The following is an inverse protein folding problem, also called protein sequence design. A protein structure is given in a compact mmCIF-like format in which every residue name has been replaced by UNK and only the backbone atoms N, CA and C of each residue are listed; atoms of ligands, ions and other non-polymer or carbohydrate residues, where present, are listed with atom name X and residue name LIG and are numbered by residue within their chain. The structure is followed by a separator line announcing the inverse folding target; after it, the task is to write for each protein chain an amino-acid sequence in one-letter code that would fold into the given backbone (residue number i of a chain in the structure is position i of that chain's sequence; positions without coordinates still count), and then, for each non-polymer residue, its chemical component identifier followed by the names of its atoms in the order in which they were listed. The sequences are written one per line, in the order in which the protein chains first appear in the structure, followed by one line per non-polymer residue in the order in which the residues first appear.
data_IF_496560737261
#
_entry.id   IF_496560737261
#
_cell.length_a   1.000
_cell.length_b   1.000
_cell.length_c   1.000
_cell.angle_alpha   90.00
_cell.angle_beta   90.00
_cell.angle_gamma   90.00
#
_symmetry.space_group_name_H-M   'P 1'
#
loop_
_entity.id
_entity.type
_entity.pdbx_description
1 polymer ?
#
# COMPACT_ATOMS: atom_id res chain seq x y z
N UNK A 1 0.44 36.11 27.43
CA UNK A 1 -0.08 34.07 27.51
C UNK A 1 1.30 34.12 25.96
N UNK A 2 2.61 33.35 26.37
CA UNK A 2 3.53 33.16 25.42
C UNK A 2 2.68 31.78 24.89
N UNK A 3 2.90 31.95 23.83
CA UNK A 3 1.70 30.83 22.91
C UNK A 3 2.61 29.50 22.95
N UNK A 4 2.63 28.35 23.87
CA UNK A 4 3.32 27.62 23.74
C UNK A 4 3.75 26.46 22.34
N UNK A 5 4.72 26.95 21.41
CA UNK A 5 4.78 25.95 20.48
C UNK A 5 5.71 24.78 20.60
N UNK A 6 4.34 24.09 19.54
CA UNK A 6 4.42 22.51 19.79
C UNK A 6 5.66 22.32 19.07
N UNK A 7 7.11 21.12 20.09
CA UNK A 7 8.37 21.36 19.42
C UNK A 7 8.11 19.97 18.40
N UNK A 8 8.11 20.09 17.12
CA UNK A 8 7.89 19.37 15.91
C UNK A 8 9.36 19.51 15.27
N UNK A 9 9.56 18.31 15.08
CA UNK A 9 10.65 18.48 13.83
C UNK A 9 10.04 18.62 12.58
N UNK A 10 8.90 18.08 12.11
CA UNK A 10 8.55 18.52 10.87
C UNK A 10 8.01 19.71 10.51
N UNK A 11 8.04 20.94 11.51
CA UNK A 11 7.39 22.17 11.63
C UNK A 11 7.68 22.79 9.98
N UNK A 12 8.68 22.48 9.37
CA UNK A 12 9.26 23.54 8.63
C UNK A 12 9.44 22.53 7.36
N UNK A 13 8.51 21.52 7.03
CA UNK A 13 8.53 20.80 6.72
C UNK A 13 8.64 21.11 4.88
N UNK A 14 9.03 21.78 4.08
CA UNK A 14 8.42 21.89 2.31
C UNK A 14 8.49 20.79 1.56
N UNK A 15 7.99 21.12 0.50
CA UNK A 15 7.68 20.18 -1.05
C UNK A 15 8.43 20.96 -2.12
N UNK A 16 9.50 20.32 -2.91
CA UNK A 16 10.38 21.43 -4.14
C UNK A 16 10.04 20.30 -5.18
N UNK A 17 9.26 20.77 -6.36
CA UNK A 17 9.00 20.28 -7.36
C UNK A 17 10.12 20.01 -8.19
N UNK A 18 11.17 18.96 -8.48
CA UNK A 18 12.05 18.52 -9.42
C UNK A 18 11.82 19.73 -10.72
N UNK A 19 13.25 19.81 -11.49
CA UNK A 19 13.04 20.56 -12.55
C UNK A 19 12.42 20.20 -13.70
N UNK A 20 12.39 20.06 -14.53
CA UNK A 20 11.21 20.33 -15.81
C UNK A 20 12.11 18.84 -16.74
N UNK A 21 13.94 19.47 -16.65
CA UNK A 21 14.35 17.95 -17.24
C UNK A 21 14.53 16.79 -16.38
N UNK A 22 14.25 17.43 -14.90
CA UNK A 22 14.03 15.94 -14.34
C UNK A 22 12.62 14.99 -14.27
N UNK A 23 11.71 15.62 -14.79
CA UNK A 23 10.24 15.28 -14.84
C UNK A 23 10.44 14.45 -16.17
N UNK A 24 8.98 13.39 -16.34
CA UNK A 24 9.14 12.50 -17.33
C UNK A 24 8.03 13.23 -18.07
N UNK A 25 8.14 13.68 -19.56
CA UNK A 25 7.26 14.25 -20.43
C UNK A 25 6.91 13.58 -22.10
N UNK A 26 5.88 13.66 -22.49
CA UNK A 26 4.88 13.50 -23.61
C UNK A 26 4.97 11.70 -24.09
N UNK A 27 4.81 11.14 -22.40
CA UNK A 27 3.75 9.78 -22.18
C UNK A 27 2.45 10.67 -23.03
N UNK A 28 1.68 9.23 -23.10
CA UNK A 28 0.25 9.19 -24.03
C UNK A 28 -0.47 8.92 -22.88
N UNK A 29 -0.86 9.79 -21.72
CA UNK A 29 -1.66 9.62 -20.94
C UNK A 29 -3.05 8.80 -20.81
N UNK A 30 -3.72 7.44 -19.95
CA UNK A 30 -4.69 7.62 -20.44
C UNK A 30 -5.79 8.61 -20.09
N UNK A 31 -6.74 8.56 -20.57
CA UNK A 31 -7.85 9.73 -20.37
C UNK A 31 -9.09 8.83 -19.80
N UNK A 32 -9.09 8.35 -19.04
CA UNK A 32 -10.50 6.98 -19.10
C UNK A 32 -10.71 8.10 -17.18
N UNK A 33 -12.06 8.63 -17.43
CA UNK A 33 -12.57 8.68 -16.30
C UNK A 33 -12.30 8.15 -15.56
N UNK A 34 -12.45 8.52 -13.95
CA UNK A 34 -12.32 7.22 -12.76
C UNK A 34 -11.42 8.25 -12.00
N UNK A 35 -11.65 7.73 -10.49
CA UNK A 35 -11.41 8.06 -9.23
C UNK A 35 -9.70 7.45 -8.69
N UNK A 36 -9.38 6.38 -9.68
CA UNK A 36 -7.77 6.00 -9.10
C UNK A 36 -6.77 6.69 -9.56
N UNK A 37 -5.47 6.39 -9.20
CA UNK A 37 -4.49 7.79 -9.58
C UNK A 37 -3.70 7.47 -10.48
N UNK A 38 -4.09 6.46 -11.42
CA UNK A 38 -3.47 5.73 -12.31
C UNK A 38 -1.53 6.25 -12.84
N UNK A 39 -0.58 5.98 -11.26
CA UNK A 39 0.29 6.39 -11.07
C UNK A 39 0.47 5.44 -9.85
N UNK A 40 1.81 4.52 -10.04
CA UNK A 40 2.45 4.18 -8.48
C UNK A 40 3.64 4.05 -8.96
N UNK A 41 4.41 3.61 -7.93
CA UNK A 41 5.92 3.65 -7.54
C UNK A 41 6.72 2.87 -6.74
N UNK A 42 7.69 1.95 -7.25
CA UNK A 42 8.60 1.60 -6.09
C UNK A 42 9.56 2.35 -5.70
N UNK A 43 11.07 1.56 -5.47
CA UNK A 43 12.32 2.03 -5.40
C UNK A 43 13.05 2.31 -7.24
N UNK A 44 12.73 1.28 -7.90
CA UNK A 44 13.51 1.36 -9.24
C UNK A 44 12.50 2.16 -10.42
N UNK A 45 11.27 1.89 -10.23
CA UNK A 45 10.23 2.46 -11.31
C UNK A 45 9.17 2.84 -10.90
N UNK A 46 8.75 3.48 -11.76
CA UNK A 46 6.89 3.92 -11.51
C UNK A 46 6.18 3.51 -13.00
N UNK A 47 4.86 3.17 -12.79
CA UNK A 47 3.68 2.42 -13.36
C UNK A 47 2.63 3.37 -14.08
N UNK A 48 2.73 4.28 -15.15
CA UNK A 48 1.64 4.80 -15.21
C UNK A 48 0.81 4.64 -16.33
N UNK A 49 -0.58 4.83 -16.25
CA UNK A 49 -1.24 4.45 -17.32
C UNK A 49 -1.60 4.76 -18.71
N UNK A 50 -1.56 4.33 -19.46
CA UNK A 50 -1.05 4.56 -21.22
C UNK A 50 -2.65 4.59 -22.38
N UNK A 51 -2.82 6.00 -22.90
CA UNK A 51 -3.75 5.73 -23.62
C UNK A 51 -3.31 4.60 -25.06
N UNK A 52 -4.16 3.39 -25.11
CA UNK A 52 -3.76 2.74 -25.90
C UNK A 52 -5.06 2.09 -26.55
N UNK A 53 -4.70 0.84 -27.73
CA UNK A 53 -6.26 0.09 -27.65
C UNK A 53 -5.91 -0.98 -27.15
N UNK A 54 -7.39 -1.31 -26.40
CA UNK A 54 -6.81 -2.02 -25.06
C UNK A 54 -6.90 -1.54 -23.48
N UNK A 55 -5.83 -2.34 -22.53
CA UNK A 55 -5.35 -2.07 -21.81
C UNK A 55 -3.70 -1.45 -21.60
N UNK A 56 -3.04 -0.85 -21.84
CA UNK A 56 -2.20 -0.75 -21.51
C UNK A 56 -1.00 0.25 -20.17
N UNK A 57 0.30 0.17 -20.03
CA UNK A 57 0.37 0.99 -18.85
C UNK A 57 1.97 0.97 -19.36
N UNK A 58 2.69 2.11 -19.39
CA UNK A 58 4.36 2.37 -19.64
C UNK A 58 4.58 1.99 -17.77
N UNK A 59 5.94 0.94 -18.10
CA UNK A 59 6.96 1.35 -16.60
C UNK A 59 8.36 1.71 -16.71
N UNK A 60 8.33 2.83 -16.12
CA UNK A 60 9.77 3.54 -16.28
C UNK A 60 10.59 3.63 -15.00
N UNK A 61 11.71 3.38 -15.51
CA UNK A 61 12.80 3.58 -14.55
C UNK A 61 13.48 4.70 -14.22
N UNK A 62 13.29 5.50 -13.02
CA UNK A 62 13.87 6.74 -12.72
C UNK A 62 14.67 6.92 -13.39
N UNK A 63 16.08 6.73 -13.72
CA UNK A 63 17.14 7.10 -14.73
C UNK A 63 16.83 7.35 -16.04
N UNK A 64 15.83 6.56 -16.62
CA UNK A 64 15.27 7.78 -17.72
C UNK A 64 14.47 9.29 -17.80
N UNK A 65 14.44 10.44 -17.38
CA UNK A 65 14.20 11.47 -17.77
C UNK A 65 14.10 11.89 -18.15
N UNK A 66 13.08 13.01 -18.79
CA UNK A 66 12.91 13.59 -19.43
C UNK A 66 11.67 13.67 -21.10
N UNK A 67 12.04 13.55 -22.45
CA UNK A 67 11.09 13.65 -22.79
C UNK A 67 11.17 12.17 -23.50
N UNK A 68 9.94 11.33 -23.48
CA UNK A 68 9.60 9.68 -23.99
C UNK A 68 9.46 10.04 -25.43
N UNK A 69 9.88 8.92 -26.24
CA UNK A 69 9.52 8.35 -27.58
C UNK A 69 7.99 7.93 -27.47
N UNK A 70 7.24 8.55 -28.72
CA UNK A 70 5.76 7.68 -28.42
C UNK A 70 5.49 6.52 -28.69
N UNK A 71 6.85 5.45 -28.98
CA UNK A 71 7.08 4.36 -29.31
C UNK A 71 7.85 3.80 -28.10
N UNK A 72 7.45 4.27 -26.78
CA UNK A 72 8.10 3.84 -25.84
C UNK A 72 7.44 2.35 -25.37
N UNK A 73 8.18 1.37 -24.86
CA UNK A 73 7.75 0.04 -24.68
C UNK A 73 6.84 0.28 -23.79
N UNK A 74 5.61 -0.42 -23.86
CA UNK A 74 4.61 -1.23 -22.77
C UNK A 74 4.03 -2.41 -22.75
N UNK A 75 4.02 -2.40 -21.10
CA UNK A 75 3.28 -3.75 -21.05
C UNK A 75 1.46 -3.63 -21.43
N UNK A 76 1.49 -4.58 -22.67
CA UNK A 76 0.33 -4.55 -23.37
C UNK A 76 -0.43 -5.86 -23.91
N UNK A 77 -1.34 -6.49 -22.60
CA UNK A 77 -1.83 -7.63 -22.77
C UNK A 77 -3.05 -7.55 -22.11
N UNK A 78 -3.79 -6.68 -21.44
CA UNK A 78 -5.29 -6.58 -21.03
C UNK A 78 -6.05 -6.26 -22.40
N UNK A 79 -6.89 -6.40 -22.44
CA UNK A 79 -8.17 -6.15 -23.57
C UNK A 79 -9.39 -5.36 -23.02
N UNK A 80 -9.22 -4.82 -21.85
CA UNK A 80 -10.35 -3.72 -21.04
C UNK A 80 -9.10 -2.63 -20.91
N UNK A 81 -9.84 -1.54 -20.49
CA UNK A 81 -8.80 -0.51 -19.57
C UNK A 81 -8.28 -0.65 -18.86
N UNK A 82 -6.90 -0.49 -18.16
CA UNK A 82 -6.22 -0.30 -17.15
C UNK A 82 -7.05 0.54 -15.38
N UNK A 83 -7.55 -0.22 -14.91
CA UNK A 83 -8.07 0.36 -13.73
C UNK A 83 -7.39 0.79 -12.50
N UNK A 84 -6.00 -0.21 -12.15
CA UNK A 84 -5.34 0.23 -11.19
C UNK A 84 -3.87 -0.44 -11.50
N UNK A 85 -2.63 -0.83 -10.61
CA UNK A 85 -1.98 -1.12 -10.23
C UNK A 85 -0.66 -0.89 -9.16
N UNK A 86 -0.57 -2.32 -8.60
CA UNK A 86 0.61 -2.37 -7.72
C UNK A 86 1.93 -2.63 -7.79
N UNK A 87 3.14 -2.22 -7.73
CA UNK A 87 3.97 -2.82 -7.12
C UNK A 87 4.27 -3.83 -6.01
N UNK A 88 5.34 -5.20 -6.38
CA UNK A 88 4.81 -5.97 -4.98
C UNK A 88 6.12 -4.96 -4.01
N UNK A 89 5.73 -5.01 -2.72
CA UNK A 89 6.76 -4.55 -1.61
C UNK A 89 7.83 -5.49 -1.57
N UNK A 90 7.83 -6.69 -1.85
CA UNK A 90 9.05 -7.65 -1.71
C UNK A 90 10.13 -7.74 -2.92
N UNK A 91 9.53 -7.32 -3.73
CA UNK A 91 10.12 -7.78 -5.33
C UNK A 91 9.90 -6.12 -6.45
N UNK A 92 10.82 -5.85 -6.29
CA UNK A 92 10.74 -4.56 -6.85
C UNK A 92 10.85 -4.72 -8.67
N UNK A 93 11.07 -5.64 -9.37
CA UNK A 93 10.80 -6.20 -10.68
C UNK A 93 9.06 -7.04 -10.84
N UNK A 94 8.23 -6.67 -9.77
CA UNK A 94 7.11 -7.49 -10.11
C UNK A 94 5.92 -6.59 -9.83
N UNK A 95 4.97 -6.13 -11.00
CA UNK A 95 3.61 -5.63 -10.34
C UNK A 95 2.32 -6.15 -11.13
N UNK A 96 1.34 -6.16 -10.35
CA UNK A 96 0.46 -6.47 -10.60
C UNK A 96 -0.49 -5.95 -11.43
N UNK A 97 -1.22 -5.54 -12.01
CA UNK A 97 -2.44 -5.09 -13.03
C UNK A 97 -4.01 -5.34 -13.16
N UNK A 98 -4.75 -4.68 -12.62
CA UNK A 98 -6.77 -4.73 -12.76
C UNK A 98 -7.08 -4.05 -13.67
N UNK A 99 -7.90 -5.03 -14.44
CA UNK A 99 -8.34 -4.41 -15.33
C UNK A 99 -9.63 -4.39 -15.91
N UNK A 100 -10.78 -3.41 -16.73
CA UNK A 100 -11.98 -3.57 -17.16
C UNK A 100 -12.72 -4.88 -17.65
N UNK A 101 -11.19 -5.83 -18.12
CA UNK A 101 -11.76 -6.86 -18.67
C UNK A 101 -11.72 -7.99 -17.34
N UNK A 102 -11.90 -7.93 -16.60
CA UNK A 102 -12.62 -8.64 -15.34
C UNK A 102 -11.53 -9.33 -14.99
N UNK A 103 -10.32 -9.36 -15.31
CA UNK A 103 -8.68 -10.18 -15.04
C UNK A 103 -8.01 -9.01 -14.45
N UNK A 104 -7.68 -9.67 -13.32
CA UNK A 104 -6.12 -9.50 -12.64
C UNK A 104 -4.92 -9.95 -13.42
N UNK A 105 -3.43 -9.22 -13.74
CA UNK A 105 -2.32 -10.14 -14.34
C UNK A 105 -1.58 -9.43 -13.38
N UNK A 106 0.01 -10.57 -13.55
CA UNK A 106 1.12 -10.13 -13.18
C UNK A 106 2.43 -9.95 -13.67
N UNK A 107 3.08 -9.50 -13.60
CA UNK A 107 4.15 -9.00 -14.93
C UNK A 107 6.01 -8.59 -14.20
N UNK A 108 6.58 -9.18 -14.71
CA UNK A 108 7.73 -9.54 -14.79
C UNK A 108 8.66 -8.18 -15.10
N UNK A 109 9.04 -7.73 -14.73
CA UNK A 109 9.48 -6.38 -14.98
C UNK A 109 11.54 -6.70 -15.32
N UNK A 110 12.37 -6.59 -16.69
CA UNK A 110 13.52 -6.36 -16.92
C UNK A 110 14.00 -5.41 -16.15
N UNK A 111 15.27 -5.96 -15.29
CA UNK A 111 16.00 -4.95 -14.55
C UNK A 111 16.57 -3.38 -14.76
N UNK A 112 16.78 -3.68 -16.57
CA UNK A 112 16.70 -1.98 -17.52
C UNK A 112 15.97 -1.55 -17.87
N UNK A 113 14.82 -2.08 -17.34
CA UNK A 113 13.20 -1.63 -18.11
C UNK A 113 12.75 -2.51 -19.00
N UNK A 114 11.55 -2.20 -19.59
CA UNK A 114 11.32 -2.54 -21.24
C UNK A 114 11.96 -2.10 -21.87
N UNK A 115 12.28 -3.17 -22.98
CA UNK A 115 12.86 -2.81 -24.37
C UNK A 115 12.09 -3.36 -25.55
N UNK A 116 11.23 -3.61 -25.22
CA UNK A 116 10.54 -4.28 -26.26
C UNK A 116 8.58 -4.25 -25.42
N UNK A 117 7.46 -4.00 -26.31
CA UNK A 117 6.31 -4.34 -25.50
C UNK A 117 6.23 -5.64 -25.44
N UNK A 118 5.53 -5.68 -24.16
CA UNK A 118 5.60 -7.31 -23.14
C UNK A 118 3.96 -7.47 -23.62
N UNK A 119 3.33 -8.84 -24.21
CA UNK A 119 1.73 -8.84 -23.86
C UNK A 119 1.38 -10.08 -22.75
N UNK A 120 2.58 -10.86 -23.00
CA UNK A 120 2.19 -12.18 -21.40
C UNK A 120 2.42 -11.87 -20.43
N UNK A 121 1.81 -11.97 -19.78
CA UNK A 121 2.09 -11.85 -18.01
C UNK A 121 2.45 -13.47 -17.13
N UNK A 122 3.25 -12.98 -16.10
CA UNK A 122 3.47 -14.23 -15.68
C UNK A 122 2.63 -14.91 -14.94
N UNK A 123 1.41 -14.31 -14.58
CA UNK A 123 0.38 -14.96 -13.79
C UNK A 123 -0.83 -14.68 -14.78
N UNK A 124 -2.02 -14.54 -14.51
CA UNK A 124 -3.16 -14.49 -15.25
C UNK A 124 -4.61 -14.74 -13.55
N UNK A 125 -4.92 -13.94 -13.34
CA UNK A 125 -5.68 -14.34 -12.08
C UNK A 125 -7.39 -14.06 -12.65
N UNK A 126 -7.91 -15.00 -12.99
CA UNK A 126 -9.45 -14.65 -13.33
C UNK A 126 -10.51 -15.25 -12.52
N UNK A 127 -11.68 -14.52 -12.06
CA UNK A 127 -12.86 -14.98 -11.25
C UNK A 127 -13.68 -14.25 -11.21
N UNK A 128 -13.04 -12.53 -11.04
CA UNK A 128 -14.46 -11.75 -11.08
C UNK A 128 -15.03 -11.74 -12.13
N UNK A 129 -16.45 -11.35 -11.74
CA UNK A 129 -17.16 -11.44 -12.65
C UNK A 129 -17.54 -9.71 -13.65
N UNK A 130 -16.69 -8.95 -13.14
CA UNK A 130 -16.91 -7.76 -13.58
C UNK A 130 -15.77 -6.83 -13.27
N UNK A 131 -15.63 -5.56 -13.47
CA UNK A 131 -14.15 -5.08 -13.60
C UNK A 131 -13.50 -5.12 -12.63
N UNK A 132 -12.24 -5.25 -12.63
CA UNK A 132 -11.38 -4.96 -11.48
C UNK A 132 -11.05 -3.76 -11.26
N UNK A 133 -11.28 -2.93 -10.16
CA UNK A 133 -11.62 -1.78 -10.08
C UNK A 133 -9.89 -1.30 -9.03
N UNK A 134 -9.56 -1.69 -8.24
CA UNK A 134 -8.56 -1.97 -7.75
C UNK A 134 -7.69 -3.16 -7.11
N UNK A 135 -6.48 -2.65 -6.90
CA UNK A 135 -5.43 -4.07 -6.66
C UNK A 135 -4.33 -3.34 -5.56
N UNK A 136 -4.25 -3.86 -4.51
CA UNK A 136 -3.05 -4.01 -3.59
C UNK A 136 -2.23 -4.71 -3.18
N UNK A 137 -1.59 -5.14 -2.96
CA UNK A 137 -0.31 -6.00 -2.30
C UNK A 137 -0.52 -6.39 -0.98
N UNK A 138 -0.33 -7.00 0.01
CA UNK A 138 -0.72 -7.44 1.13
C UNK A 138 1.19 -6.82 1.60
N UNK A 139 0.92 -6.33 2.99
CA UNK A 139 2.09 -5.49 3.55
C UNK A 139 3.06 -6.49 4.61
N UNK A 140 2.73 -7.31 4.63
CA UNK A 140 3.40 -8.14 5.46
C UNK A 140 3.58 -10.06 4.91
N UNK A 141 2.96 -10.43 4.29
CA UNK A 141 3.15 -11.58 3.58
C UNK A 141 3.27 -11.60 2.35
N UNK A 142 4.03 -12.52 2.07
CA UNK A 142 4.40 -12.83 0.30
C UNK A 142 3.43 -13.41 -0.28
N UNK A 143 3.44 -12.60 -1.66
CA UNK A 143 2.49 -13.13 -2.75
C UNK A 143 1.00 -13.38 -2.58
N UNK A 144 0.64 -12.53 -1.29
CA UNK A 144 -0.74 -12.46 -1.18
C UNK A 144 -1.32 -11.04 -1.83
N UNK A 145 -1.96 -10.84 -2.32
CA UNK A 145 -2.88 -10.16 -3.21
C UNK A 145 -4.35 -9.95 -3.34
N UNK A 146 -5.12 -8.42 -2.74
CA UNK A 146 -6.18 -7.77 -2.56
C UNK A 146 -6.37 -7.27 -3.76
N UNK A 147 -7.72 -7.71 -4.45
CA UNK A 147 -8.81 -6.78 -5.32
C UNK A 147 -10.24 -6.87 -5.21
N UNK A 148 -10.52 -5.11 -5.87
CA UNK A 148 -12.06 -5.30 -5.43
C UNK A 148 -12.47 -5.29 -6.80
N UNK A 149 -13.88 -5.63 -7.25
CA UNK A 149 -13.74 -5.77 -8.87
C UNK A 149 -15.89 -4.96 -7.97
N UNK A 150 -16.28 -4.26 -9.61
CA UNK A 150 -18.00 -4.02 -9.82
C UNK A 150 -18.71 -5.25 -9.77
N UNK A 151 -18.36 -6.38 -9.76
CA UNK A 151 -18.92 -7.51 -9.06
C UNK A 151 -19.67 -7.36 -7.29
N UNK A 152 -18.84 -6.22 -6.94
CA UNK A 152 -19.28 -6.24 -5.55
C UNK A 152 -18.75 -6.97 -4.23
N UNK A 153 -17.89 -7.87 -4.66
CA UNK A 153 -16.99 -8.63 -3.89
C UNK A 153 -15.48 -8.02 -3.90
N UNK A 154 -14.37 -8.58 -2.81
CA UNK A 154 -13.05 -8.35 -2.84
C UNK A 154 -12.42 -9.57 -2.30
N UNK A 155 -11.62 -9.93 -3.18
CA UNK A 155 -11.12 -11.18 -2.91
C UNK A 155 -9.42 -10.92 -3.09
N UNK A 156 -8.85 -11.73 -2.07
CA UNK A 156 -7.28 -11.97 -2.22
C UNK A 156 -7.16 -13.23 -2.59
N UNK A 157 -6.28 -13.30 -3.21
CA UNK A 157 -4.98 -14.18 -4.23
C UNK A 157 -3.78 -14.71 -3.66
N UNK A 158 -3.49 -15.76 -4.03
CA UNK A 158 -2.05 -16.23 -4.15
C UNK A 158 -1.84 -16.11 -5.20
N UNK A 159 -0.80 -15.18 -5.60
CA UNK A 159 0.05 -14.88 -6.83
C UNK A 159 1.02 -16.25 -7.59
N UNK A 160 1.25 -16.61 -6.42
CA UNK A 160 2.40 -17.84 -6.78
C UNK A 160 1.55 -18.97 -7.34
N UNK A 161 0.37 -19.24 -6.12
CA UNK A 161 -0.63 -20.56 -6.91
C UNK A 161 -1.50 -19.72 -7.68
N UNK A 162 -1.85 -18.40 -8.22
CA UNK A 162 -2.70 -18.03 -9.41
C UNK A 162 -4.24 -18.57 -9.08
N UNK A 163 -4.28 -18.17 -7.55
CA UNK A 163 -5.85 -18.66 -7.33
C UNK A 163 -6.37 -18.12 -5.93
N UNK A 164 -7.49 -17.73 -5.88
CA UNK A 164 -8.16 -17.01 -5.27
C UNK A 164 -8.01 -17.86 -3.79
N UNK A 165 -7.53 -17.37 -2.33
CA UNK A 165 -7.77 -17.91 -1.60
C UNK A 165 -8.77 -17.37 -0.43
N UNK A 166 -9.33 -15.85 -0.67
CA UNK A 166 -10.46 -15.60 0.39
C UNK A 166 -11.29 -14.98 -0.56
N UNK A 167 -12.43 -14.69 0.14
CA UNK A 167 -13.62 -14.24 -0.59
C UNK A 167 -14.43 -13.51 0.06
N UNK A 168 -14.13 -12.54 -0.02
CA UNK A 168 -15.35 -10.93 1.04
C UNK A 168 -16.48 -10.48 -0.10
N UNK A 169 -17.72 -11.05 0.37
CA UNK A 169 -18.86 -10.79 0.35
C UNK A 169 -19.37 -9.61 0.99
N UNK A 170 -20.26 -8.47 0.46
CA UNK A 170 -20.88 -7.90 1.09
C UNK A 170 -21.93 -7.46 0.49
N UNK A 171 -23.31 -7.99 1.19
CA UNK A 171 -24.13 -8.01 0.66
C UNK A 171 -24.93 -6.51 0.36
N UNK A 172 -24.42 -5.61 -0.45
CA UNK A 172 -25.16 -4.98 -1.20
C UNK A 172 -24.40 -4.32 -2.47
N UNK A 173 -25.29 -4.22 -3.17
CA UNK A 173 -24.91 -4.21 -4.28
C UNK A 173 -24.50 -2.42 -4.72
N UNK A 174 -23.05 -2.32 -4.01
CA UNK A 174 -22.71 -0.76 -4.03
C UNK A 174 -21.15 -1.44 -4.33
N UNK A 175 -20.42 -0.15 -5.03
CA UNK A 175 -19.57 -0.13 -5.62
C UNK A 175 -18.12 0.26 -4.45
N UNK A 176 -17.04 -1.10 -4.15
CA UNK A 176 -16.39 -0.15 -3.16
C UNK A 176 -15.55 0.57 -3.71
N UNK A 177 -15.10 1.38 -3.36
CA UNK A 177 -14.31 2.43 -3.61
C UNK A 177 -12.88 3.06 -3.43
N UNK A 178 -12.35 2.26 -2.29
CA UNK A 178 -11.37 2.15 -1.80
C UNK A 178 -10.88 0.81 -0.84
N UNK A 179 -9.83 0.51 -0.41
CA UNK A 179 -9.27 -0.16 0.15
C UNK A 179 -7.58 0.36 1.07
N UNK A 180 -7.48 -0.20 1.99
CA UNK A 180 -6.19 -0.24 2.57
C UNK A 180 -6.32 -1.28 4.26
N UNK A 181 -4.92 -1.84 3.61
CA UNK A 181 -4.09 -3.11 4.66
C UNK A 181 -3.92 -2.38 6.08
N UNK A 182 -4.15 -2.64 7.10
CA UNK A 182 -3.42 -2.35 8.34
C UNK A 182 -2.35 -2.55 8.42
N UNK A 183 -0.89 -2.17 9.34
CA UNK A 183 0.43 -2.65 9.51
C UNK A 183 0.78 -3.85 9.47
N UNK A 184 0.02 -5.07 9.93
CA UNK A 184 0.29 -6.21 9.90
C UNK A 184 -0.44 -7.07 9.20
N UNK A 185 -1.07 -6.32 7.96
CA UNK A 185 -1.84 -7.22 6.86
C UNK A 185 -2.78 -8.43 7.81
N UNK A 186 -3.39 -7.85 9.09
CA UNK A 186 -4.55 -8.88 9.67
C UNK A 186 -5.71 -8.22 9.62
N UNK A 187 -5.86 -7.14 9.07
CA UNK A 187 -7.02 -6.22 8.59
C UNK A 187 -7.01 -5.58 7.49
N UNK A 188 -8.10 -5.78 6.38
CA UNK A 188 -8.64 -5.41 5.80
C UNK A 188 -9.75 -4.14 5.29
N UNK A 189 -9.36 -2.85 5.56
CA UNK A 189 -10.35 -2.19 5.45
C UNK A 189 -10.83 -1.57 3.86
N UNK A 190 -12.11 -1.21 3.93
CA UNK A 190 -12.99 -0.87 3.01
C UNK A 190 -13.48 0.50 2.69
N UNK A 191 -13.81 1.11 2.50
CA UNK A 191 -14.87 2.66 1.61
C UNK A 191 -15.77 2.06 0.60
N UNK A 192 -17.09 1.97 0.78
CA UNK A 192 -18.00 1.38 -0.15
C UNK A 192 -19.23 2.74 -0.43
N UNK A 193 -19.88 2.78 -1.68
CA UNK A 193 -20.53 3.95 -1.93
C UNK A 193 -22.11 4.07 -1.21
N UNK A 194 -22.35 3.03 -0.42
CA UNK A 194 -23.20 2.56 0.68
C UNK A 194 -23.20 3.73 1.83
N UNK A 195 -22.05 4.24 2.14
CA UNK A 195 -21.14 5.36 2.80
C UNK A 195 -20.83 4.39 4.21
N UNK A 196 -20.75 3.11 3.83
CA UNK A 196 -20.29 2.48 5.20
C UNK A 196 -18.55 1.91 5.13
N UNK A 197 -17.85 2.30 6.20
CA UNK A 197 -16.56 1.43 6.34
C UNK A 197 -16.54 0.75 7.00
N UNK A 198 -15.85 -0.36 6.18
CA UNK A 198 -15.80 -1.88 6.63
C UNK A 198 -14.56 -2.34 7.42
N UNK A 199 -14.33 -3.39 8.68
CA UNK A 199 -13.13 -3.99 8.66
C UNK A 199 -12.99 -5.29 8.75
N UNK A 200 -12.26 -5.72 8.08
CA UNK A 200 -12.44 -7.16 7.58
C UNK A 200 -11.24 -7.88 8.36
N UNK A 201 -11.45 -8.86 9.13
CA UNK A 201 -10.45 -9.76 9.55
C UNK A 201 -10.28 -10.37 7.77
N UNK A 202 -9.06 -10.47 7.60
CA UNK A 202 -8.64 -10.57 6.41
C UNK A 202 -8.66 -12.00 5.75
N UNK A 203 -8.31 -12.58 6.68
CA UNK A 203 -8.15 -14.38 6.79
C UNK A 203 -9.28 -15.29 6.58
N UNK A 204 -10.50 -14.80 7.51
CA UNK A 204 -11.80 -15.26 7.25
C UNK A 204 -12.52 -14.29 6.45
N UNK A 205 -12.53 -13.68 5.96
CA UNK A 205 -13.32 -12.48 5.10
C UNK A 205 -14.60 -11.85 5.64
N UNK A 206 -14.32 -12.22 7.32
CA UNK A 206 -15.60 -11.78 8.24
C UNK A 206 -15.55 -10.47 8.32
N UNK A 207 -16.74 -9.50 8.36
CA UNK A 207 -16.93 -8.36 9.04
C UNK A 207 -16.30 -8.21 10.46
N UNK A 208 -15.37 -7.58 10.97
CA UNK A 208 -14.95 -7.60 12.62
C UNK A 208 -15.67 -6.13 12.71
N UNK A 209 -15.70 -5.35 12.42
CA UNK A 209 -16.18 -4.21 12.77
C UNK A 209 -17.08 -3.12 11.53
N UNK A 210 -17.60 -2.31 11.14
CA UNK A 210 -18.49 -1.36 10.55
C UNK A 210 -18.32 -0.10 11.28
N UNK A 211 -18.56 1.21 10.58
CA UNK A 211 -18.58 2.57 10.35
C UNK A 211 -19.55 2.86 9.41
N UNK A 212 -20.87 3.11 9.48
CA UNK A 212 -22.16 3.44 8.76
C UNK A 212 -21.84 4.95 8.86
N UNK A 213 -22.13 5.72 7.42
CA UNK A 213 -22.37 7.37 7.56
C UNK A 213 -21.03 7.57 8.11
N UNK A 214 -19.89 7.30 7.87
CA UNK A 214 -18.47 7.66 8.19
C UNK A 214 -18.36 8.44 7.53
N UNK A 215 -18.94 9.28 6.15
CA UNK A 215 -18.98 10.49 6.23
C UNK A 215 -20.35 10.37 5.02
N UNK A 216 -21.09 12.00 5.55
CA UNK A 216 -22.62 12.06 5.32
C UNK A 216 -22.75 12.64 3.60
N UNK A 217 -21.24 12.84 3.21
CA UNK A 217 -21.89 13.38 1.26
C UNK A 217 -21.76 12.12 0.24
N UNK A 218 -22.13 12.27 -0.55
CA UNK A 218 -22.21 11.49 -1.87
C UNK A 218 -21.25 10.99 -2.76
N UNK A 219 -19.91 11.67 -2.19
CA UNK A 219 -19.24 11.28 -3.07
C UNK A 219 -18.55 10.65 -2.08
N UNK A 220 -17.33 9.62 -3.08
CA UNK A 220 -16.50 8.48 -2.86
C UNK A 220 -15.61 9.22 -0.98
N UNK A 221 -15.58 8.28 -0.34
CA UNK A 221 -14.42 8.29 0.97
C UNK A 221 -13.15 7.19 0.34
N UNK A 222 -12.32 8.23 0.70
CA UNK A 222 -10.98 7.53 0.78
C UNK A 222 -10.05 7.13 2.32
N UNK A 223 -9.21 5.64 2.44
CA UNK A 223 -9.38 5.65 3.65
C UNK A 223 -7.85 5.31 3.45
N UNK A 224 -6.89 5.34 4.83
CA UNK A 224 -5.66 5.30 4.99
C UNK A 224 -5.35 4.63 6.40
N UNK A 225 -4.38 3.91 6.28
CA UNK A 225 -4.03 3.34 7.97
C UNK A 225 -2.65 4.05 8.58
N UNK A 226 -3.02 4.83 9.64
CA UNK A 226 -1.99 5.20 10.59
C UNK A 226 -0.34 4.72 10.95
N UNK A 227 -0.22 3.65 10.09
CA UNK A 227 1.13 2.36 10.42
C UNK A 227 1.05 2.05 11.68
N UNK A 228 1.85 1.54 12.69
CA UNK A 228 1.93 1.27 13.71
C UNK A 228 0.79 1.75 15.02
N UNK A 229 0.45 2.89 14.51
CA UNK A 229 -0.64 3.34 15.74
C UNK A 229 -2.12 2.87 15.50
N UNK A 230 -2.23 1.83 14.64
CA UNK A 230 -3.43 0.69 14.61
C UNK A 230 -5.06 2.26 15.18
N UNK A 231 -4.55 2.99 14.15
CA UNK A 231 -5.81 4.15 13.90
C UNK A 231 -6.10 4.25 12.22
N UNK A 232 -6.84 4.69 12.09
CA UNK A 232 -7.06 4.80 10.53
C UNK A 232 -7.56 6.06 10.10
N UNK A 233 -7.39 6.73 9.02
CA UNK A 233 -7.89 8.18 8.38
C UNK A 233 -9.10 7.57 7.32
N UNK A 234 -10.25 8.68 7.69
CA UNK A 234 -10.48 8.40 6.19
C UNK A 234 -10.98 9.86 5.88
N UNK A 235 -10.91 10.12 4.45
CA UNK A 235 -11.14 11.64 3.37
C UNK A 235 -12.52 11.12 2.61
N UNK A 236 -13.20 12.02 2.94
CA UNK A 236 -14.63 12.31 2.08
C UNK A 236 -15.10 13.57 2.29
N UNK A 237 -16.35 13.37 2.50
CA UNK A 237 -17.54 14.93 2.37
C UNK A 237 -18.50 14.62 2.91
N UNK A 238 -18.88 16.18 3.65
CA UNK A 238 -20.06 16.31 4.64
C UNK A 238 -20.97 16.37 3.20
N UNK A 239 -22.20 16.20 4.24
CA UNK A 239 -24.03 16.65 3.32
C UNK A 239 -23.83 18.19 2.33
N UNK A 240 -23.08 19.06 3.06
CA UNK A 240 -22.89 19.97 2.41
C UNK A 240 -21.53 20.29 1.25
N UNK A 241 -21.28 18.88 0.77
CA UNK A 241 -19.64 18.95 -0.51
C UNK A 241 -18.68 19.51 0.25
N UNK A 242 -18.62 19.82 1.71
CA UNK A 242 -17.25 20.31 2.03
C UNK A 242 -16.61 18.70 2.01
N UNK A 243 -15.23 18.74 1.90
CA UNK A 243 -13.97 17.99 2.16
C UNK A 243 -13.83 17.89 3.69
N UNK A 244 -13.61 16.87 4.07
CA UNK A 244 -13.19 16.07 5.76
C UNK A 244 -12.53 15.00 5.59
N UNK A 245 -11.65 15.03 6.53
CA UNK A 245 -10.44 14.22 7.10
C UNK A 245 -10.99 14.13 8.65
N UNK A 246 -11.19 12.09 8.68
CA UNK A 246 -11.79 11.77 9.96
C UNK A 246 -10.70 11.07 10.38
N UNK A 247 -10.10 10.98 11.57
CA UNK A 247 -9.82 9.50 12.07
C UNK A 247 -10.56 8.71 13.50
N UNK A 248 -9.95 7.65 12.92
CA UNK A 248 -10.83 6.35 13.50
C UNK A 248 -9.78 5.21 14.64
N UNK A 249 -10.42 5.18 15.68
CA UNK A 249 -10.01 4.09 16.09
C UNK A 249 -10.72 2.75 15.80
N UNK A 250 -10.04 1.93 15.46
CA UNK A 250 -11.00 0.10 14.57
C UNK A 250 -11.58 -0.36 16.03
N UNK A 251 -11.29 -0.31 17.27
CA UNK A 251 -12.10 -0.85 18.36
C UNK A 251 -12.81 -0.11 18.74
N UNK A 252 -13.33 0.81 18.47
CA UNK A 252 -14.15 2.19 19.17
C UNK A 252 -14.66 2.87 17.75
N UNK A 253 -15.51 2.56 16.91
CA UNK A 253 -16.38 3.18 15.78
C UNK A 253 -17.64 4.35 16.28
N UNK A 254 -18.35 4.25 17.63
CA UNK A 254 -19.25 4.72 17.50
C UNK A 254 -18.85 6.64 17.50
N UNK A 255 -17.80 7.14 17.45
CA UNK A 255 -17.49 8.43 17.24
C UNK A 255 -15.64 8.55 16.71
N UNK A 256 -15.63 9.95 15.69
CA UNK A 256 -14.23 9.71 14.92
C UNK A 256 -13.53 10.73 16.41
N UNK A 257 -12.32 10.41 16.38
CA UNK A 257 -11.49 10.83 17.24
C UNK A 257 -10.90 11.97 16.73
N UNK A 258 -10.87 12.93 15.55
CA UNK A 258 -10.99 14.12 15.18
C UNK A 258 -11.60 13.97 13.64
N UNK A 259 -11.93 15.18 13.66
CA UNK A 259 -12.20 15.79 12.53
C UNK A 259 -11.81 16.98 11.99
N UNK A 260 -11.68 17.11 10.76
CA UNK A 260 -11.14 18.35 10.36
C UNK A 260 -11.15 18.75 8.75
N UNK A 261 -12.42 19.63 8.91
CA UNK A 261 -12.88 20.01 7.97
C UNK A 261 -12.00 21.32 6.66
N UNK A 262 -11.84 20.31 5.51
CA UNK A 262 -10.46 21.32 4.62
C UNK A 262 -10.51 22.05 3.86
N UNK A 263 -12.09 22.28 2.63
CA UNK A 263 -12.53 23.07 1.66
C UNK A 263 -13.86 22.45 0.98
N UNK A 264 -14.22 23.25 0.25
CA UNK A 264 -15.23 23.13 -0.69
C UNK A 264 -15.04 22.16 -2.20
N UNK A 265 -13.65 21.78 -2.38
CA UNK A 265 -13.69 21.78 -3.69
C UNK A 265 -14.13 20.57 -3.81
N UNK A 266 -13.98 20.14 -5.13
CA UNK A 266 -14.83 19.02 -5.54
C UNK A 266 -14.12 17.68 -6.11
N UNK A 267 -12.93 17.58 -5.95
CA UNK A 267 -12.05 16.47 -6.52
C UNK A 267 -11.44 15.71 -4.79
N UNK A 268 -12.08 14.59 -5.21
CA UNK A 268 -11.45 13.59 -4.19
C UNK A 268 -10.46 13.91 -3.46
N UNK A 269 -10.04 13.49 -2.66
CA UNK A 269 -8.53 13.70 -1.67
C UNK A 269 -8.06 12.18 -1.70
N UNK A 270 -6.95 11.89 -1.85
CA UNK A 270 -6.15 10.41 -1.93
C UNK A 270 -5.07 10.93 -1.00
N UNK A 271 -5.30 10.20 0.42
CA UNK A 271 -4.29 10.24 1.51
C UNK A 271 -2.99 9.17 1.20
N UNK A 272 -2.12 9.63 1.74
CA UNK A 272 -1.01 9.17 1.62
C UNK A 272 0.36 9.46 3.10
N UNK A 273 -0.07 8.19 3.87
CA UNK A 273 0.72 8.33 5.27
C UNK A 273 2.02 7.59 5.19
N UNK A 274 2.94 8.68 5.08
CA UNK A 274 4.31 8.09 6.00
C UNK A 274 4.25 7.67 6.70
N UNK A 275 4.64 6.23 7.90
CA UNK A 275 4.42 5.55 8.65
C UNK A 275 5.90 6.04 9.05
N UNK A 276 7.08 6.46 8.75
CA UNK A 276 8.26 6.91 9.55
C UNK A 276 8.39 8.34 10.16
N UNK A 277 7.59 9.26 9.62
CA UNK A 277 7.52 10.94 9.70
C UNK A 277 6.24 10.77 10.56
N UNK A 278 5.55 9.72 10.81
CA UNK A 278 4.01 10.37 11.10
C UNK A 278 3.17 11.19 10.04
N UNK A 279 3.65 11.30 8.48
CA UNK A 279 2.97 12.80 8.06
C UNK A 279 2.06 12.10 6.81
N UNK A 280 0.71 12.73 7.32
CA UNK A 280 -0.63 12.41 6.33
C UNK A 280 -0.35 13.56 5.32
N UNK A 281 -0.19 12.89 4.05
CA UNK A 281 -0.38 13.97 2.78
C UNK A 281 -2.25 13.94 2.14
N UNK A 282 -2.60 14.91 2.03
CA UNK A 282 -3.56 14.83 1.37
C UNK A 282 -3.47 15.39 -0.05
N UNK A 283 -3.58 14.52 -1.23
CA UNK A 283 -3.64 14.85 -2.46
C UNK A 283 -5.24 15.06 -3.14
N UNK A 284 -5.63 16.19 -3.37
CA UNK A 284 -6.97 16.15 -4.45
C UNK A 284 -6.57 15.99 -5.94
N UNK A 285 -7.69 14.97 -6.13
CA UNK A 285 -7.70 14.81 -7.74
C UNK A 285 -8.13 16.15 -8.37
N UNK A 286 -7.71 17.17 -9.45
CA UNK A 286 -7.93 18.20 -9.79
C UNK A 286 -7.31 19.20 -8.96
N UNK A 287 -6.84 18.97 -7.96
CA UNK A 287 -6.08 19.79 -7.15
C UNK A 287 -4.56 20.09 -7.62
N UNK A 288 -4.06 21.29 -7.87
CA UNK A 288 -2.67 21.59 -7.70
C UNK A 288 -1.94 21.54 -6.25
N UNK A 289 -2.70 22.28 -5.43
CA UNK A 289 -2.25 21.70 -3.44
C UNK A 289 -2.30 20.65 -2.96
N UNK A 290 -1.52 20.63 -2.00
CA UNK A 290 -1.03 19.42 -1.41
C UNK A 290 -1.12 19.85 0.25
N UNK A 291 -1.88 19.42 1.26
CA UNK A 291 -2.47 19.65 2.45
C UNK A 291 -1.47 18.76 3.26
N UNK A 292 -0.90 18.67 4.50
CA UNK A 292 -0.29 18.00 5.22
C UNK A 292 -0.20 17.86 6.67
N UNK A 293 -0.42 16.59 7.27
CA UNK A 293 -0.94 16.87 8.55
C UNK A 293 0.59 16.08 9.42
N UNK A 294 0.88 16.51 10.51
CA UNK A 294 1.49 15.82 11.36
C UNK A 294 0.57 14.49 12.50
N UNK A 295 0.25 13.69 12.41
CA UNK A 295 -0.21 12.45 12.87
C UNK A 295 0.22 12.15 14.27
N UNK A 296 -0.67 11.80 15.37
CA UNK A 296 0.08 11.53 16.54
C UNK A 296 -1.04 10.67 17.48
N UNK A 297 -0.71 9.75 18.44
CA UNK A 297 -1.18 8.81 19.47
C UNK A 297 -2.31 9.25 19.91
N UNK A 298 -2.40 10.74 20.14
CA UNK A 298 -3.12 11.01 21.01
C UNK A 298 -3.75 12.90 20.88
N UNK A 299 -5.04 13.45 21.89
CA UNK A 299 -6.14 14.64 21.03
C UNK A 299 -4.25 15.58 21.28
N UNK A 300 -4.29 16.37 19.84
CA UNK A 300 -5.64 16.26 18.87
C UNK A 300 -5.09 15.48 17.46
N UNK A 301 -4.66 14.36 17.24
CA UNK A 301 -4.56 13.12 16.43
C UNK A 301 -3.39 13.81 15.01
N UNK A 302 -3.87 15.15 14.65
CA UNK A 302 -3.75 15.52 13.51
C UNK A 302 -3.10 17.22 13.85
N UNK A 303 -1.90 17.36 13.73
CA UNK A 303 -1.57 18.56 13.41
C UNK A 303 -1.32 19.24 12.34
N UNK A 304 -1.95 20.07 11.56
CA UNK A 304 -1.78 21.12 10.61
C UNK A 304 -0.19 21.41 10.19
N UNK A 305 0.70 20.60 8.94
CA UNK A 305 2.08 21.75 9.14
C UNK A 305 1.50 22.19 8.63
N UNK A 306 1.82 22.41 6.70
CA UNK A 306 2.12 23.51 5.84
C UNK A 306 1.33 22.83 4.32
N UNK A 307 1.45 23.13 3.76
CA UNK A 307 0.67 23.28 2.17
C UNK A 307 1.46 23.71 0.64
N UNK A 308 2.04 22.86 0.09
CA UNK A 308 2.58 22.75 -1.18
C UNK A 308 1.12 23.68 -2.12
N UNK A 309 1.85 24.69 -2.81
CA UNK A 309 0.76 25.20 -3.47
C UNK A 309 1.69 25.14 -4.95
N UNK A 310 0.30 24.56 -5.77
CA UNK A 310 0.63 24.81 -7.30
C UNK A 310 -0.33 25.18 -7.98
N UNK A 311 -0.28 26.25 -9.76
CA UNK A 311 -1.78 26.10 -10.52
C UNK A 311 -1.29 24.97 -11.39
N UNK A 312 -0.97 24.11 -11.17
CA UNK A 312 -0.85 22.89 -12.14
C UNK A 312 -1.84 21.62 -11.41
N UNK A 313 -2.77 21.02 -11.89
CA UNK A 313 -3.97 20.12 -11.74
C UNK A 313 -3.23 18.80 -11.46
N UNK A 314 -3.41 17.86 -10.44
CA UNK A 314 -2.96 16.82 -10.34
C UNK A 314 -3.94 15.82 -10.81
N UNK A 315 -3.85 14.67 -11.96
CA UNK A 315 -4.60 13.91 -12.38
C UNK A 315 -4.43 12.86 -11.59
N UNK A 316 -3.47 12.27 -10.87
CA UNK A 316 -3.10 11.43 -9.85
C UNK A 316 -1.60 11.31 -9.02
N UNK A 317 -1.53 10.56 -7.95
CA UNK A 317 -0.57 10.77 -7.35
C UNK A 317 -0.20 9.53 -6.75
N UNK A 318 1.78 9.07 -6.59
CA UNK A 318 2.00 8.04 -6.22
C UNK A 318 2.57 8.42 -5.01
N UNK A 319 3.02 7.72 -4.31
CA UNK A 319 4.13 7.90 -2.84
C UNK A 319 4.61 6.54 -2.84
N UNK A 320 6.35 6.76 -3.10
CA UNK A 320 7.33 5.87 -3.17
C UNK A 320 7.88 5.52 -1.80
N UNK A 321 8.37 4.27 -1.87
CA UNK A 321 9.00 3.73 -0.48
C UNK A 321 10.32 4.70 -0.07
N UNK A 322 10.19 4.92 1.45
CA UNK A 322 11.44 5.87 2.05
C UNK A 322 12.83 5.10 1.18
N UNK A 323 13.36 3.85 0.84
CA UNK A 323 13.88 3.52 0.45
C UNK A 323 14.72 3.99 -0.92
N UNK A 324 13.25 4.90 -1.55
CA UNK A 324 14.03 5.17 -2.63
C UNK A 324 14.11 6.90 -2.68
N UNK A 325 13.93 7.65 -1.85
CA UNK A 325 14.63 9.17 -1.04
C UNK A 325 16.04 9.17 -0.64
N UNK A 326 16.57 9.94 -1.56
CA UNK A 326 17.47 10.63 -0.88
C UNK A 326 17.98 11.21 0.57
N UNK A 327 18.30 10.32 1.20
CA UNK A 327 18.54 10.65 2.70
C UNK A 327 19.57 11.25 3.09
N UNK A 328 20.75 11.66 2.38
CA UNK A 328 21.45 12.59 2.69
C UNK A 328 20.89 13.74 2.62
N UNK A 329 20.59 14.49 1.53
CA UNK A 329 19.75 15.37 0.97
C UNK A 329 18.81 16.19 2.20
N UNK A 330 17.98 14.91 3.10
CA UNK A 330 17.23 15.01 4.37
C UNK A 330 16.11 14.98 3.33
N UNK A 331 15.40 14.29 2.50
CA UNK A 331 14.28 13.92 1.65
C UNK A 331 13.87 12.89 2.36
N UNK A 332 12.52 13.43 3.09
CA UNK A 332 11.99 12.01 4.24
C UNK A 332 10.78 11.32 3.06
N UNK A 333 10.13 12.39 1.82
CA UNK A 333 9.51 11.26 1.42
C UNK A 333 9.47 11.89 -0.55
N UNK A 334 8.89 11.30 -1.14
CA UNK A 334 8.75 11.34 -2.38
C UNK A 334 7.50 10.95 -3.42
N UNK A 335 6.82 12.41 -3.85
CA UNK A 335 5.75 11.83 -4.37
C UNK A 335 5.75 12.39 -5.20
N UNK A 336 4.75 11.52 -6.61
CA UNK A 336 5.24 11.38 -7.76
C UNK A 336 3.65 12.04 -8.41
N UNK A 337 3.84 13.21 -8.69
CA UNK A 337 2.66 13.92 -9.24
C UNK A 337 2.38 14.17 -10.58
N UNK A 338 1.29 12.97 -11.15
CA UNK A 338 0.92 12.64 -12.46
C UNK A 338 -0.25 13.98 -12.89
N UNK A 339 0.42 14.72 -13.50
CA UNK A 339 -0.49 15.88 -14.19
C UNK A 339 -0.90 15.61 -15.78
N UNK A 340 -1.22 16.93 -16.48
CA UNK A 340 -1.91 16.37 -17.93
C UNK A 340 -0.75 15.88 -18.71
N UNK A 341 -0.08 16.68 -18.20
CA UNK A 341 1.54 16.51 -19.57
C UNK A 341 2.66 15.64 -19.12
N UNK A 342 2.56 15.81 -18.15
CA UNK A 342 3.74 15.27 -17.39
C UNK A 342 3.78 13.82 -15.85
N UNK A 343 4.79 13.67 -15.52
CA UNK A 343 4.54 13.01 -14.28
C UNK A 343 6.14 13.68 -13.20
N UNK A 344 5.85 14.45 -12.84
CA UNK A 344 6.38 15.89 -11.82
C UNK A 344 7.10 14.96 -10.34
N UNK A 345 8.12 14.71 -9.87
CA UNK A 345 8.89 14.40 -8.74
C UNK A 345 8.37 15.58 -7.73
N UNK A 346 7.62 15.00 -7.08
CA UNK A 346 7.80 15.86 -5.83
C UNK A 346 8.09 15.70 -4.51
N UNK A 347 9.43 16.45 -4.04
CA UNK A 347 10.59 15.92 -3.09
C UNK A 347 10.34 16.75 -1.71
N UNK A 348 9.84 15.82 -0.47
CA UNK A 348 9.60 16.56 0.72
C UNK A 348 10.82 16.66 1.62
N UNK A 349 11.41 17.93 1.94
CA UNK A 349 12.44 18.08 3.15
C UNK A 349 12.34 18.44 4.22
N UNK A 350 12.87 17.95 4.92
CA UNK A 350 13.01 18.02 6.53
C UNK A 350 14.62 19.44 6.55
N UNK A 351 14.29 20.60 6.91
CA UNK A 351 15.50 21.24 6.60
C UNK A 351 16.75 21.02 7.53
N UNK A 352 17.51 20.75 7.30
CA UNK A 352 18.57 20.41 8.40
C UNK A 352 19.80 21.01 7.85
N UNK A 353 21.25 21.91 8.72
CA UNK A 353 22.29 22.13 8.53
C UNK A 353 23.31 21.29 8.86
N UNK A 354 23.26 20.14 8.18
CA UNK A 354 24.28 18.95 8.24
C UNK A 354 24.33 18.38 7.33
N UNK A 355 25.36 17.73 6.95
CA UNK A 355 25.62 16.65 5.66
C UNK A 355 25.50 15.28 6.27
N UNK A 356 25.71 15.29 7.25
CA UNK A 356 25.79 13.76 7.80
C UNK A 356 23.96 12.99 7.87
N UNK A 357 24.56 11.74 8.10
CA UNK A 357 22.80 11.40 8.21
C UNK A 357 22.31 11.57 9.17
N UNK A 358 21.10 11.91 9.23
CA UNK A 358 20.13 11.97 10.29
C UNK A 358 19.25 11.27 10.92
N UNK A 359 19.97 10.78 12.25
CA UNK A 359 18.87 9.14 12.55
C UNK A 359 17.41 9.82 13.44
N UNK A 360 17.25 11.12 13.51
CA UNK A 360 15.96 11.39 14.00
C UNK A 360 15.31 11.44 13.01
N UNK A 361 15.35 11.88 12.06
CA UNK A 361 14.59 11.77 10.70
C UNK A 361 14.11 10.68 9.98
N UNK A 362 14.93 9.89 10.53
CA UNK A 362 14.81 8.51 9.74
C UNK A 362 15.10 7.38 10.83
N UNK A 363 13.99 6.70 11.24
CA UNK A 363 13.46 5.26 12.13
C UNK A 363 13.69 4.47 11.26
N UNK A 364 13.79 3.26 11.54
CA UNK A 364 14.01 1.76 10.61
C UNK A 364 12.89 2.10 9.70
N UNK A 365 13.11 1.85 8.63
CA UNK A 365 11.80 1.56 8.08
C UNK A 365 11.31 0.60 7.14
N UNK A 366 10.82 0.24 6.32
CA UNK A 366 10.09 -1.28 5.53
C UNK A 366 11.30 -1.94 4.91
N UNK A 367 11.69 -2.91 5.16
CA UNK A 367 13.11 -3.59 5.14
C UNK A 367 12.83 -3.54 3.31
N UNK A 368 11.64 -3.89 2.84
CA UNK A 368 11.41 -4.56 1.72
C UNK A 368 11.51 -6.38 1.70
N UNK A 369 11.30 -6.86 2.68
CA UNK A 369 11.22 -7.90 2.61
C UNK A 369 10.22 -8.80 3.87
N UNK A 370 9.51 -9.90 2.84
CA UNK A 370 8.20 -10.61 4.08
C UNK A 370 8.61 -11.02 4.97
N UNK A 371 7.45 -10.55 5.91
CA UNK A 371 7.77 -11.08 7.40
C UNK A 371 7.09 -12.42 7.64
N UNK A 372 6.74 -13.14 7.02
CA UNK A 372 6.30 -14.50 6.89
C UNK A 372 5.61 -15.05 4.98
N UNK A 373 5.97 -16.02 4.72
CA UNK A 373 5.13 -16.80 3.47
C UNK A 373 3.45 -17.20 3.64
N UNK A 374 2.65 -16.52 2.21
CA UNK A 374 1.51 -16.64 2.31
C UNK A 374 0.68 -17.98 3.13
N UNK A 375 1.16 -18.86 3.23
CA UNK A 375 0.61 -20.06 3.90
C UNK A 375 1.07 -19.96 5.55
N UNK A 376 1.74 -19.28 5.77
CA UNK A 376 2.10 -18.93 7.86
C UNK A 376 1.28 -17.98 8.23
N UNK A 377 0.93 -17.08 6.91
CA UNK A 377 -0.48 -15.86 7.39
C UNK A 377 -1.66 -16.64 7.40
N UNK A 378 -1.37 -17.39 6.17
CA UNK A 378 -3.19 -18.03 6.39
C UNK A 378 -2.85 -18.72 7.65
N UNK A 379 -2.19 -19.60 7.80
CA UNK A 379 -2.06 -20.55 9.14
C UNK A 379 -2.46 -19.46 10.30
N UNK A 380 -2.21 -18.29 10.46
CA UNK A 380 -2.78 -17.71 11.64
C UNK A 380 -1.58 -16.70 12.17
N UNK A 381 -0.30 -16.69 11.45
CA UNK A 381 0.61 -15.41 11.57
C UNK A 381 0.50 -13.87 11.75
N UNK A 382 1.01 -13.67 12.64
CA UNK A 382 0.21 -11.58 12.30
C UNK A 382 1.43 -10.95 12.81
N UNK A 383 2.84 -11.68 12.34
CA UNK A 383 3.84 -10.73 12.15
C UNK A 383 3.88 -9.29 11.29
N UNK A 384 4.05 -8.25 12.18
CA UNK A 384 4.30 -6.69 11.62
C UNK A 384 5.95 -6.98 10.84
N UNK A 385 5.72 -5.77 9.91
CA UNK A 385 6.72 -5.74 9.05
C UNK A 385 8.37 -5.30 9.30
N UNK A 386 9.18 -6.52 8.85
CA UNK A 386 10.46 -6.33 8.59
C UNK A 386 11.17 -5.05 8.63
N UNK A 387 11.52 -4.61 9.70
CA UNK A 387 12.63 -3.10 9.79
C UNK A 387 13.92 -2.85 9.08
N UNK A 388 14.39 -2.02 8.41
CA UNK A 388 15.65 -2.19 8.18
C UNK A 388 16.67 -0.39 8.33
N UNK A 389 17.69 -0.28 8.98
CA UNK A 389 18.37 0.97 8.88
C UNK A 389 18.35 1.50 7.95
N UNK A 390 18.10 2.60 7.24
CA UNK A 390 18.66 3.58 6.42
C UNK A 390 19.76 4.42 6.25
N UNK A 391 20.58 4.08 7.79
CA UNK A 391 21.86 4.93 7.86
C UNK A 391 22.93 4.10 7.09
N UNK A 392 23.63 4.92 6.52
CA UNK A 392 24.69 4.58 5.08
C UNK A 392 26.16 3.73 5.72
N UNK A 393 25.71 3.94 7.44
CA UNK A 393 26.95 3.04 8.19
C UNK A 393 26.42 1.50 8.34
N UNK A 394 25.12 1.02 8.46
CA UNK A 394 24.17 0.04 8.82
C UNK A 394 22.94 -0.12 7.50
N UNK A 395 23.05 0.48 6.13
CA UNK A 395 22.31 0.29 5.58
C UNK A 395 21.77 -0.90 5.29
N UNK A 396 21.15 -1.43 5.36
CA UNK A 396 19.75 -2.81 5.38
C UNK A 396 20.13 -3.65 6.54
N UNK A 397 20.87 -3.19 7.41
CA UNK A 397 20.64 -4.08 8.46
C UNK A 397 19.50 -4.31 9.26
N UNK A 398 18.94 -5.74 8.94
CA UNK A 398 17.72 -6.11 9.97
C UNK A 398 17.39 -5.63 11.30
N UNK A 399 16.88 -4.87 11.57
CA UNK A 399 16.65 -3.99 13.03
C UNK A 399 15.67 -5.02 14.14
N UNK A 400 15.01 -5.00 13.64
CA UNK A 400 13.58 -5.87 13.82
C UNK A 400 12.90 -7.35 12.47
N UNK A 401 12.95 -8.38 13.39
CA UNK A 401 12.00 -9.19 12.39
C UNK A 401 10.54 -9.32 13.23
N UNK A 402 9.65 -8.88 12.34
CA UNK A 402 8.17 -8.23 12.63
C UNK A 402 8.04 -9.09 14.10
N UNK A 403 7.50 -7.78 15.09
CA UNK A 403 7.35 -8.12 16.41
C UNK A 403 6.01 -8.51 16.50
N UNK A 404 6.76 -10.11 17.28
CA UNK A 404 5.37 -11.31 17.29
C UNK A 404 4.43 -10.62 18.06
N UNK A 405 3.40 -10.32 17.66
CA UNK A 405 1.81 -9.36 18.62
C UNK A 405 1.99 -10.20 19.64
N UNK A 406 1.88 -10.38 20.95
CA UNK A 406 1.36 -10.71 22.00
C UNK A 406 0.96 -9.39 22.72
N UNK A 407 -0.69 -9.92 22.80
CA UNK A 407 -1.03 -9.03 23.79
C UNK A 407 -1.46 -9.55 24.72
N UNK A 408 -0.59 -9.27 25.94
CA UNK A 408 -0.59 -9.32 27.22
C UNK A 408 -1.37 -8.02 27.74
N UNK A 409 -2.47 -8.43 27.88
CA UNK A 409 -3.38 -7.79 29.29
C UNK A 409 -3.11 -8.20 30.29
N UNK A 410 -3.23 -6.80 30.91
CA UNK A 410 -2.17 -6.85 32.36
C UNK A 410 -3.35 -7.37 33.39
N UNK A 411 -2.88 -7.74 34.26
CA UNK A 411 -3.96 -8.43 35.24
C UNK A 411 -3.03 -7.58 36.30
N UNK A 412 -3.94 -6.51 37.24
CA UNK A 412 -4.30 -6.10 38.17
C UNK A 412 -3.86 -7.21 39.61
N UNK A 413 -2.48 -6.66 40.46
CA UNK A 413 -2.23 -7.99 41.22
C UNK A 413 -3.11 -8.02 42.26
N UNK A 414 -3.91 -9.26 42.83
CA UNK A 414 -4.38 -9.81 43.52
C UNK A 414 -3.26 -10.45 44.77
N UNK A 415 -3.53 -10.38 45.86
CA UNK A 415 -2.07 -11.03 47.09
C UNK A 415 -2.96 -12.70 47.35
N UNK A 416 -1.84 -13.11 47.22
CA UNK A 416 -1.79 -14.89 47.66
C UNK A 416 -1.68 -14.79 49.39
N UNK A 417 -2.30 -15.72 49.28
CA UNK A 417 -2.69 -17.26 50.66
C UNK A 417 -2.01 -17.86 50.08
N UNK A 418 -1.61 -19.24 50.85
CA UNK A 418 -0.82 -20.26 50.04
C UNK A 418 -2.18 -21.51 50.66
N UNK A 419 -2.79 -22.46 49.40
CA UNK A 419 -2.84 -23.65 49.71
C UNK A 419 -2.50 -24.53 48.92
N UNK A 420 -2.15 -25.97 49.32
CA UNK A 420 -1.33 -27.25 48.93
C UNK A 420 -2.13 -27.33 47.77
N UNK A 421 -1.88 -28.01 46.69
CA UNK A 421 -1.54 -29.55 45.78
C UNK A 421 -2.70 -30.05 45.40
N UNK A 422 -2.57 -30.47 44.21
CA UNK A 422 -2.69 -31.95 43.39
C UNK A 422 -2.76 -31.71 42.21
N UNK A 423 -1.96 -33.20 41.64
CA UNK A 423 -1.79 -33.41 40.23
C UNK A 423 -2.29 -32.98 39.11
N UNK A 424 -1.92 -32.90 37.88
CA UNK A 424 -1.77 -32.57 36.54
C UNK A 424 -2.59 -33.96 35.68
N UNK A 425 -3.47 -33.54 34.47
CA UNK A 425 -3.88 -34.72 33.56
C UNK A 425 -3.20 -34.15 32.31
N UNK A 426 -3.42 -35.73 31.24
CA UNK A 426 -2.59 -35.60 30.11
C UNK A 426 -3.01 -35.01 29.33
N UNK A 427 -1.91 -34.40 28.24
CA UNK A 427 -2.28 -33.82 26.67
C UNK A 427 -2.64 -34.61 25.92
N UNK A 428 -3.59 -34.28 24.70
CA UNK A 428 -4.23 -35.02 23.74
C UNK A 428 -3.09 -35.00 22.59
N UNK A 429 -2.97 -36.42 22.19
CA UNK A 429 -2.30 -36.77 20.69
C UNK A 429 -2.58 -36.44 19.38
N UNK A 430 -1.44 -35.13 19.03
CA UNK A 430 -1.26 -34.90 17.64
C UNK A 430 -1.29 -36.34 16.84
N UNK A 431 -1.83 -36.54 15.33
CA UNK A 431 -1.47 -36.95 14.69
C UNK A 431 -0.61 -36.63 13.40
N UNK A 432 0.92 -36.95 13.81
CA UNK A 432 1.63 -36.24 12.92
C UNK A 432 1.61 -37.48 11.41
N UNK A 433 1.72 -36.79 10.28
CA UNK A 433 2.02 -37.60 8.93
C UNK A 433 3.53 -38.32 9.15
N UNK A 434 3.38 -40.09 8.61
CA UNK A 434 4.45 -40.80 8.64
C UNK A 434 5.94 -40.16 7.85
N UNK A 435 6.73 -40.28 8.56
CA UNK A 435 7.96 -39.98 7.72
C UNK A 435 8.57 -40.27 6.72
N UNK A 436 7.47 -41.44 6.19
CA UNK A 436 7.65 -41.87 4.97
C UNK A 436 6.55 -41.03 3.79
N UNK A 437 5.59 -40.23 4.21
CA UNK A 437 5.09 -39.30 3.40
C UNK A 437 5.64 -37.99 3.31
N UNK A 438 6.23 -38.26 4.14
CA UNK A 438 7.51 -36.64 3.99
C UNK A 438 8.53 -36.18 2.87
N UNK A 439 8.73 -37.77 3.25
CA UNK A 439 10.00 -38.23 2.03
C UNK A 439 9.55 -38.06 0.75
N UNK A 440 8.58 -38.87 0.11
CA UNK A 440 7.64 -38.58 -0.66
C UNK A 440 7.91 -37.38 -1.47
N UNK A 441 6.85 -36.13 -0.50
CA UNK A 441 6.57 -35.19 -0.59
C UNK A 441 8.14 -34.10 -1.25
N UNK A 442 9.26 -34.74 -0.21
CA UNK A 442 10.79 -34.08 -0.84
C UNK A 442 10.99 -34.28 -2.14
N UNK A 443 10.66 -36.05 -2.44
CA UNK A 443 11.78 -36.17 -3.56
C UNK A 443 10.94 -35.88 -4.63
N UNK A 444 9.58 -35.79 -4.65
CA UNK A 444 8.50 -34.99 -5.89
C UNK A 444 8.71 -33.55 -5.79
N UNK A 445 8.87 -32.97 -4.77
CA UNK A 445 9.51 -31.43 -5.26
C UNK A 445 11.08 -31.02 -5.83
N UNK A 446 11.72 -32.01 -5.21
CA UNK A 446 13.24 -32.16 -5.98
C UNK A 446 13.27 -32.16 -7.34
N UNK A 447 12.44 -33.17 -7.70
CA UNK A 447 11.87 -33.57 -9.26
C UNK A 447 11.36 -32.70 -10.00
N UNK A 448 10.44 -31.35 -9.28
CA UNK A 448 9.93 -30.57 -10.07
C UNK A 448 10.66 -29.38 -10.09
N UNK A 449 11.90 -29.00 -9.10
CA UNK A 449 12.88 -28.15 -9.15
C UNK A 449 14.07 -28.32 -10.42
N UNK A 450 14.15 -29.78 -10.51
CA UNK A 450 15.33 -29.96 -11.72
C UNK A 450 14.23 -29.88 -12.80
N UNK A 451 13.03 -29.77 -13.14
CA UNK A 451 12.45 -29.60 -14.37
C UNK A 451 12.32 -27.97 -14.64
N UNK A 452 12.30 -27.41 -13.46
CA UNK A 452 12.44 -26.00 -13.51
C UNK A 452 13.59 -25.13 -13.59
N UNK A 453 14.56 -25.96 -13.28
CA UNK A 453 16.05 -25.16 -13.40
C UNK A 453 16.70 -25.77 -15.16
N UNK A 454 15.77 -26.80 -15.59
CA UNK A 454 16.25 -27.14 -16.84
C UNK A 454 15.30 -25.80 -17.95
N UNK A 455 13.81 -25.64 -17.70
CA UNK A 455 13.37 -24.91 -18.59
C UNK A 455 13.98 -23.23 -18.14
N UNK A 456 14.37 -22.94 -16.87
CA UNK A 456 14.97 -21.56 -16.70
C UNK A 456 16.77 -21.73 -17.72
N UNK A 457 17.20 -22.80 -17.78
CA UNK A 457 18.38 -22.54 -18.78
C UNK A 457 18.19 -22.82 -20.23
N UNK A 458 17.42 -23.23 -20.73
CA UNK A 458 16.74 -23.74 -21.62
C UNK A 458 16.31 -22.07 -21.74
N UNK A 459 15.58 -21.03 -21.30
CA UNK A 459 15.35 -19.77 -21.34
C UNK A 459 16.60 -18.78 -21.52
N UNK A 460 17.82 -18.83 -21.31
CA UNK A 460 19.15 -18.26 -21.22
C UNK A 460 19.30 -17.19 -19.72
N UNK A 461 18.62 -17.74 -18.92
CA UNK A 461 18.92 -16.92 -17.76
C UNK A 461 19.15 -17.63 -16.68
N UNK A 462 20.71 -16.87 -16.12
CA UNK A 462 21.48 -17.66 -15.28
C UNK A 462 21.04 -16.67 -14.07
N UNK A 463 21.62 -17.07 -12.80
CA UNK A 463 21.32 -16.50 -11.63
C UNK A 463 22.23 -15.52 -11.28
#
# INVERSE_FOLDING_TARGET
MSQFVRASKYRHVYMEPAKIEKSYTNLRLATATGEQNYIKGNTKFFAVAIQAGGGAFAVVPYEKVGKFDPDFPLIGGHRGAIMDFDFNPFHEHLIASASDDTTLKVWGIPEGGLTETMTEPLVDLTGHGRKVTLTYFHPTASNVLASTSADYTVRLWDIEKGSQIVNMEHNTENLVQDMAWNWTGSTLATTCKDKVVRLYDARSGQVSAQKENAHEGSKSVKLTFLGEKDLFATVGFSRQSQRRLKVWDPRKLDKELKKIDIDQAAGVIMPFFDADTNILYLCGKGDGNIRYYEMNDADPFAYPLNEYRSTVAARGMAMIPKRGCDIMSCETTRLLKLTTNAVEPLHVYVPRKSDAFQDDIYPDTYAGVPSHTADEWLAGSEKGPVLSSLNPRTFGEITSHGKEGTAAARPTRVTRTPSSGTSAPPAPAASGKSASALQAELDAANARIAELEAKLTAANIDF
#
